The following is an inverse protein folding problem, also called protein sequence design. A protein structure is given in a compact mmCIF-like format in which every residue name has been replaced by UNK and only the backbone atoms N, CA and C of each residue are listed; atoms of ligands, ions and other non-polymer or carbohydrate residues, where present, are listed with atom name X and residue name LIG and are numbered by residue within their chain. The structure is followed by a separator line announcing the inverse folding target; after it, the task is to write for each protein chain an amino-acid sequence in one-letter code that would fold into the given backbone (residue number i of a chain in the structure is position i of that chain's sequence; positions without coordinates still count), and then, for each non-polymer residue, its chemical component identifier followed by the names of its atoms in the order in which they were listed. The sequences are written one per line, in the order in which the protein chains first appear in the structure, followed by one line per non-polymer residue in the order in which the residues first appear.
data_IF_511328488574
#
_entry.id   IF_511328488574
#
_cell.length_a   1.000
_cell.length_b   1.000
_cell.length_c   1.000
_cell.angle_alpha   90.00
_cell.angle_beta   90.00
_cell.angle_gamma   90.00
#
_symmetry.space_group_name_H-M   'P 1'
#
loop_
_entity.id
_entity.type
_entity.pdbx_description
1 polymer ?
#
# COMPACT_ATOMS: atom_id res chain seq x y z
N UNK A 1 -6.15 7.91 3.83
CA UNK A 1 -5.43 7.23 5.25
C UNK A 1 -3.76 7.72 4.99
N UNK A 2 -2.85 7.15 5.24
CA UNK A 2 -1.28 7.16 4.17
C UNK A 2 -0.97 5.82 4.06
N UNK A 3 0.35 5.55 3.02
CA UNK A 3 1.38 4.58 2.64
C UNK A 3 1.40 4.55 3.94
N UNK A 4 1.76 3.11 4.59
CA UNK A 4 2.86 3.23 5.73
C UNK A 4 4.09 3.01 4.72
N UNK A 5 5.05 3.40 5.40
CA UNK A 5 6.27 3.05 4.72
C UNK A 5 7.04 1.50 4.97
N UNK A 6 7.56 0.96 3.43
CA UNK A 6 7.30 -0.34 3.32
C UNK A 6 8.24 -1.35 4.67
N UNK A 7 9.32 -0.53 5.24
CA UNK A 7 10.12 -1.31 5.99
C UNK A 7 9.34 -1.44 7.32
N UNK A 8 8.22 -0.55 8.20
CA UNK A 8 7.39 -0.60 8.82
C UNK A 8 5.85 -1.96 8.77
N UNK A 9 5.91 -2.61 7.80
CA UNK A 9 4.93 -3.41 7.28
C UNK A 9 4.70 -4.70 8.39
N UNK A 10 6.02 -5.15 8.81
CA UNK A 10 5.89 -6.32 9.54
C UNK A 10 5.45 -6.06 11.45
N UNK A 11 6.08 -4.73 11.68
CA UNK A 11 5.71 -4.62 12.80
C UNK A 11 4.30 -3.91 13.12
N UNK A 12 3.60 -3.52 11.81
CA UNK A 12 2.19 -3.16 11.85
C UNK A 12 1.23 -3.72 12.97
N UNK A 13 0.10 -3.21 14.04
CA UNK A 13 -0.44 -4.14 14.67
C UNK A 13 -1.47 -4.06 13.32
N UNK A 14 -2.43 -5.19 13.80
CA UNK A 14 -3.50 -6.06 13.36
C UNK A 14 -4.61 -5.01 12.51
N UNK A 15 -4.92 -3.82 13.76
CA UNK A 15 -5.76 -2.92 12.22
C UNK A 15 -5.02 -1.43 11.30
N UNK A 16 -4.09 -1.70 11.13
CA UNK A 16 -2.94 -0.35 10.63
C UNK A 16 -2.91 -1.34 9.52
N UNK A 17 -2.23 -2.85 9.87
CA UNK A 17 -2.21 -3.88 8.36
C UNK A 17 -3.09 -3.51 7.49
N UNK A 18 -4.74 -4.22 8.17
CA UNK A 18 -6.12 -4.15 7.42
C UNK A 18 -6.34 -2.92 7.12
N UNK A 19 -6.09 -1.80 7.50
CA UNK A 19 -5.74 -0.30 7.11
C UNK A 19 -5.40 0.07 5.17
N UNK A 20 -4.10 -0.65 5.81
CA UNK A 20 -3.12 -0.36 4.52
C UNK A 20 -3.63 -1.27 3.74
N UNK A 21 -4.02 -2.85 3.59
CA UNK A 21 -4.80 -3.04 2.56
C UNK A 21 -5.78 -2.60 1.69
N UNK A 22 -6.88 -1.65 3.17
CA UNK A 22 -8.15 -1.44 2.43
C UNK A 22 -7.69 0.03 1.50
N UNK A 23 -6.89 1.09 1.96
CA UNK A 23 -6.26 2.12 1.88
C UNK A 23 -5.89 1.64 -0.06
N UNK A 24 -5.16 0.48 0.38
CA UNK A 24 -4.38 -0.04 -1.42
C UNK A 24 -5.88 -0.49 -2.24
N UNK A 25 -6.84 -1.24 -1.66
CA UNK A 25 -7.63 -1.66 -2.46
C UNK A 25 -8.67 -0.37 -3.13
N UNK A 26 -8.65 0.29 -2.15
CA UNK A 26 -9.34 2.06 -2.62
C UNK A 26 -8.60 2.70 -3.98
N UNK A 27 -7.02 2.83 -3.97
CA UNK A 27 -6.15 3.46 -4.53
C UNK A 27 -6.46 2.78 -6.17
N UNK A 28 -6.10 1.50 -5.86
CA UNK A 28 -6.24 0.85 -7.18
C UNK A 28 -7.23 0.82 -7.92
N UNK A 29 -8.32 0.61 -7.09
CA UNK A 29 -9.64 0.71 -7.88
C UNK A 29 -10.30 2.23 -7.96
N UNK A 30 -11.68 2.64 -8.28
CA UNK A 30 -12.00 3.61 -8.61
C UNK A 30 -11.47 5.17 -7.97
N UNK A 31 -10.72 4.79 -6.95
CA UNK A 31 -9.91 5.95 -6.23
C UNK A 31 -8.54 7.05 -7.26
N UNK A 32 -7.94 5.91 -7.89
CA UNK A 32 -7.01 6.26 -8.70
C UNK A 32 -7.38 7.90 -9.13
N UNK A 33 -5.93 8.30 -9.14
CA UNK A 33 -5.89 9.63 -9.46
C UNK A 33 -6.82 10.90 -9.04
N UNK A 34 -7.63 10.12 -7.49
CA UNK A 34 -8.50 11.25 -7.00
C UNK A 34 -7.41 12.11 -6.06
N UNK A 35 -7.63 13.39 -5.95
CA UNK A 35 -7.17 14.20 -5.23
C UNK A 35 -6.61 13.56 -3.26
N UNK A 36 -5.65 13.33 -3.19
CA UNK A 36 -5.33 12.53 -1.45
C UNK A 36 -4.59 13.27 -0.79
N UNK A 37 -4.69 13.68 -0.06
CA UNK A 37 -3.85 14.63 1.02
C UNK A 37 -2.02 14.83 1.18
N UNK A 38 -2.39 13.11 1.67
CA UNK A 38 -0.90 12.26 2.21
C UNK A 38 -0.24 11.30 1.10
N UNK A 39 -0.88 11.02 -0.08
CA UNK A 39 -1.08 9.81 -0.52
C UNK A 39 -0.98 10.21 -2.48
N UNK A 40 -0.85 11.78 -2.71
CA UNK A 40 -1.00 11.76 -4.19
C UNK A 40 0.41 11.63 -4.32
N UNK A 41 1.68 11.78 -4.15
CA UNK A 41 2.83 11.11 -5.04
C UNK A 41 2.61 9.64 -5.73
N UNK A 42 1.92 8.69 -4.65
CA UNK A 42 1.34 7.35 -5.87
C UNK A 42 1.14 7.54 -7.17
N UNK A 43 0.31 8.70 -7.42
CA UNK A 43 -0.31 8.92 -8.42
C UNK A 43 0.43 9.44 -9.79
N UNK A 44 2.23 9.74 -9.25
CA UNK A 44 3.18 10.41 -9.96
C UNK A 44 3.67 9.14 -10.17
N UNK A 45 3.32 8.20 -9.52
CA UNK A 45 4.61 6.63 -10.21
C UNK A 45 3.19 5.59 -10.62
N UNK A 46 3.76 4.45 -11.70
CA UNK A 46 2.85 3.81 -12.50
C UNK A 46 2.22 2.68 -11.73
N UNK A 47 1.11 2.64 -12.10
CA UNK A 47 -0.54 1.61 -10.93
C UNK A 47 0.73 0.43 -10.26
N UNK A 48 1.50 0.12 -11.18
CA UNK A 48 2.35 -1.00 -10.93
C UNK A 48 3.10 -1.07 -9.70
N UNK A 49 3.66 0.37 -9.34
CA UNK A 49 4.12 0.42 -7.99
C UNK A 49 3.44 0.63 -6.92
N UNK A 50 2.10 0.29 -6.93
CA UNK A 50 1.12 0.79 -6.04
C UNK A 50 0.48 -1.21 -5.98
N UNK A 51 0.11 -1.55 -6.94
CA UNK A 51 0.24 -2.93 -6.90
C UNK A 51 1.21 -3.71 -6.50
N UNK A 52 2.67 -3.39 -6.07
CA UNK A 52 3.82 -4.00 -5.32
C UNK A 52 3.93 -3.83 -4.33
N UNK A 53 3.70 -2.64 -4.11
CA UNK A 53 3.66 -2.26 -2.63
C UNK A 53 2.33 -2.80 -1.97
N UNK A 54 1.20 -3.04 -2.79
CA UNK A 54 -0.01 -3.69 -2.32
C UNK A 54 0.36 -5.49 -1.51
N UNK A 55 1.27 -5.82 -2.46
CA UNK A 55 1.62 -7.06 -2.23
C UNK A 55 2.42 -7.56 -1.23
N UNK A 56 3.50 -6.79 -0.91
CA UNK A 56 3.84 -6.38 0.96
C UNK A 56 2.83 -6.74 1.84
N UNK A 57 1.87 -5.98 1.75
CA UNK A 57 1.25 -5.96 2.54
C UNK A 57 0.21 -7.28 2.44
N UNK A 58 -0.59 -8.37 1.27
CA UNK A 58 -0.86 -8.97 1.19
C UNK A 58 0.15 -10.35 1.82
N UNK A 59 1.31 -9.99 1.15
CA UNK A 59 2.53 -11.27 2.06
C UNK A 59 2.41 -11.41 3.18
N UNK A 60 2.80 -9.85 3.91
CA UNK A 60 2.49 -9.89 5.79
C UNK A 60 1.37 -10.56 5.94
N UNK A 61 -0.10 -9.99 5.28
CA UNK A 61 -1.31 -10.87 5.73
C UNK A 61 -1.08 -12.10 5.97
N UNK A 62 -0.46 -12.74 4.78
CA UNK A 62 -0.62 -14.23 4.30
C UNK A 62 0.18 -15.05 5.26
N UNK A 63 0.80 -14.14 5.84
CA UNK A 63 2.05 -14.80 6.78
C UNK A 63 1.65 -14.42 8.19
N UNK A 64 0.51 -13.64 8.56
CA UNK A 64 -0.19 -13.55 9.72
C UNK A 64 -1.33 -14.37 9.46
N UNK A 65 -1.53 -15.06 8.64
CA UNK A 65 -3.04 -16.02 8.75
C UNK A 65 -4.12 -15.68 7.92
N UNK A 66 -4.08 -14.27 7.58
CA UNK A 66 -5.15 -13.54 7.08
C UNK A 66 -5.67 -14.28 5.28
N UNK A 67 -6.81 -14.44 5.09
CA UNK A 67 -7.53 -14.65 4.01
C UNK A 67 -7.25 -13.87 3.08
N UNK A 68 -6.44 -13.24 1.78
CA UNK A 68 -6.64 -12.05 1.16
C UNK A 68 -7.49 -12.90 -0.23
N UNK A 69 -8.24 -12.13 -0.65
CA UNK A 69 -9.09 -12.51 -1.90
C UNK A 69 -7.96 -12.48 -2.73
N UNK A 70 -7.68 -13.79 -3.85
CA UNK A 70 -6.84 -14.00 -4.77
C UNK A 70 -6.81 -13.25 -5.57
N UNK A 71 -7.93 -12.79 -6.60
CA UNK A 71 -8.12 -11.33 -7.39
C UNK A 71 -7.14 -9.87 -7.04
N UNK A 72 -6.75 -9.76 -5.78
CA UNK A 72 -6.12 -8.73 -5.88
C UNK A 72 -4.38 -9.08 -5.66
N UNK A 73 -3.93 -10.37 -6.05
CA UNK A 73 -2.78 -10.98 -6.69
C UNK A 73 -2.49 -10.55 -7.77
N UNK A 74 -3.60 -10.10 -8.77
CA UNK A 74 -3.64 -9.97 -9.86
C UNK A 74 -3.20 -8.35 -10.62
N UNK A 75 -2.13 -7.92 -10.85
CA UNK A 75 -1.62 -6.70 -11.07
C UNK A 75 -2.79 -5.96 -11.99
N UNK A 76 -3.62 -6.65 -13.19
CA UNK A 76 -4.61 -5.98 -13.48
C UNK A 76 -5.82 -5.30 -12.99
N UNK A 77 -6.18 -6.36 -11.55
CA UNK A 77 -7.47 -6.63 -10.58
C UNK A 77 -7.48 -5.05 -10.44
N UNK A 78 -9.00 -3.94 -10.31
CA UNK A 78 -8.89 -2.53 -9.57
C UNK A 78 -10.26 -2.85 -8.73
N UNK A 79 -10.64 -4.10 -8.58
CA UNK A 79 -11.99 -4.62 -7.70
C UNK A 79 -13.30 -4.83 -8.29
N UNK A 80 -14.43 -4.71 -8.31
CA UNK A 80 -15.32 -5.05 -8.91
C UNK A 80 -16.13 -3.46 -9.67
N UNK A 81 -15.60 -3.25 -8.83
CA UNK A 81 -16.35 -1.89 -9.85
C UNK A 81 -15.70 -1.20 -10.34
N UNK A 82 -14.58 -1.26 -11.07
CA UNK A 82 -13.26 -0.22 -11.41
C UNK A 82 -12.92 -1.46 -12.92
N UNK A 83 -13.26 -0.96 -13.80
CA UNK A 83 -12.61 -2.05 -15.00
C UNK A 83 -11.15 -2.51 -14.89
N UNK A 84 -10.90 -3.58 -15.20
CA UNK A 84 -9.05 -3.69 -14.98
C UNK A 84 -8.43 -2.87 -15.71
N UNK A 85 -7.45 -3.29 -15.47
CA UNK A 85 -6.63 -2.94 -17.05
C UNK A 85 -5.95 -4.35 -17.64
N UNK A 86 -5.66 -3.46 -18.80
CA UNK A 86 -5.72 -4.65 -19.92
C UNK A 86 -4.03 -5.56 -20.09
N UNK A 87 -3.27 -4.93 -19.64
CA UNK A 87 -1.86 -5.36 -19.55
C UNK A 87 -0.95 -4.03 -19.20
N UNK A 88 -1.13 -4.09 -17.58
CA UNK A 88 -0.37 -3.17 -17.08
C UNK A 88 1.08 -3.57 -16.76
N UNK A 89 1.98 -2.75 -17.71
CA UNK A 89 3.03 -2.68 -17.81
C UNK A 89 4.07 -3.04 -16.32
N UNK A 90 4.76 -4.05 -16.37
CA UNK A 90 5.58 -4.24 -15.40
C UNK A 90 7.10 -3.38 -15.49
N UNK A 91 7.62 -2.98 -14.50
CA UNK A 91 8.66 -1.98 -13.81
C UNK A 91 9.64 -2.61 -13.10
N UNK A 92 10.54 -2.53 -13.56
CA UNK A 92 12.25 -2.78 -12.18
C UNK A 92 11.71 -2.19 -11.25
N UNK A 93 11.36 -2.40 -9.94
CA UNK A 93 11.05 -1.85 -8.56
C UNK A 93 12.62 -1.54 -8.36
N UNK A 94 12.68 -0.64 -7.47
CA UNK A 94 13.83 -0.13 -6.17
C UNK A 94 13.35 -0.78 -4.64
N UNK A 95 14.29 -0.45 -3.75
CA UNK A 95 14.33 -0.56 -2.62
C UNK A 95 14.74 0.48 -1.88
N UNK A 96 13.40 2.01 -1.53
CA UNK A 96 12.26 1.65 -1.26
C UNK A 96 11.50 1.61 -2.78
N UNK A 97 10.20 0.57 -2.47
CA UNK A 97 9.50 0.98 -3.72
C UNK A 97 9.03 2.33 -4.54
N UNK A 98 8.74 3.28 -3.45
CA UNK A 98 8.72 4.16 -3.51
C UNK A 98 9.74 5.54 -3.03
N UNK A 99 10.12 5.94 -4.26
CA UNK A 99 11.34 7.10 -3.67
C UNK A 99 11.23 8.06 -2.75
N UNK A 100 9.62 8.25 -2.04
CA UNK A 100 9.38 9.35 -1.08
C UNK A 100 9.12 7.97 0.34
N UNK A 101 9.11 6.72 0.26
CA UNK A 101 9.68 6.08 1.13
C UNK A 101 11.24 5.97 1.77
N UNK A 102 11.64 7.37 2.16
CA UNK A 102 12.81 7.72 2.57
C UNK A 102 12.83 7.93 4.32
N UNK A 103 14.10 8.23 5.01
CA UNK A 103 14.43 7.89 5.77
C UNK A 103 13.03 9.34 6.87
N UNK A 104 13.42 10.12 6.25
CA UNK A 104 11.76 11.16 6.49
C UNK A 104 10.73 10.82 6.95
N UNK A 105 10.06 10.17 5.52
CA UNK A 105 8.83 9.38 5.35
C UNK A 105 8.84 8.24 6.78
N UNK A 106 9.64 7.32 6.82
CA UNK A 106 9.73 6.47 7.89
C UNK A 106 9.31 6.98 9.17
N UNK A 107 10.14 8.56 9.75
CA UNK A 107 9.76 8.97 10.85
C UNK A 107 8.73 9.67 10.76
N UNK A 108 8.39 10.08 9.63
CA UNK A 108 7.02 10.96 9.86
C UNK A 108 5.86 9.40 10.25
N UNK A 109 6.18 8.39 9.45
CA UNK A 109 5.08 6.99 9.48
C UNK A 109 5.03 6.89 11.13
N UNK A 110 6.65 6.89 11.90
CA UNK A 110 6.42 6.66 13.07
C UNK A 110 5.77 7.36 14.21
N UNK A 111 6.04 8.77 14.11
CA UNK A 111 5.46 9.89 14.39
C UNK A 111 3.92 9.61 14.51
N UNK A 112 3.55 9.65 13.23
CA UNK A 112 1.68 9.41 13.07
C UNK A 112 1.06 8.21 13.90
N UNK A 113 2.09 7.24 14.41
CA UNK A 113 1.34 5.79 14.92
C UNK A 113 1.68 6.43 16.44
N UNK A 114 2.75 6.74 17.25
CA UNK A 114 3.00 7.35 18.18
C UNK A 114 1.88 8.14 18.85
N UNK A 115 1.35 9.63 17.64
CA UNK A 115 0.10 10.45 17.89
C UNK A 115 -1.14 9.42 18.12
N UNK A 116 -1.09 8.16 17.37
CA UNK A 116 -2.38 6.97 17.63
C UNK A 116 -2.60 6.56 18.73
N UNK A 117 -1.30 6.58 20.02
CA UNK A 117 -0.82 5.80 20.71
C UNK A 117 -0.44 4.17 20.72
N UNK A 118 -0.27 4.04 19.88
CA UNK A 118 0.84 3.04 18.94
C UNK A 118 2.08 2.75 19.06
N UNK A 119 2.50 1.77 19.69
CA UNK A 119 4.01 1.64 20.25
C UNK A 119 4.56 0.46 19.17
N UNK A 120 5.39 0.72 18.20
CA UNK A 120 6.20 -0.83 17.76
C UNK A 120 6.51 -1.33 18.45
N UNK A 121 7.14 -3.04 18.53
CA UNK A 121 7.81 -3.53 19.26
C UNK A 121 9.10 -4.08 18.55
#
# INVERSE_FOLDING_TARGET
MRLGHEALISQLPRPQLLGQHRECCALRGNGWGRKHATVNYVFTHSPYRLYAYHRLIMEEMANRGYNVSPEWLDKNYRGKTCSSYQDLAEEKLGKPIYSEHDAGYYEECLANLREKGIELK
#
